data_IF_354532387742
#
_entry.id   IF_354532387742
#
_cell.length_a   1.000
_cell.length_b   1.000
_cell.length_c   1.000
_cell.angle_alpha   90.00
_cell.angle_beta   90.00
_cell.angle_gamma   90.00
#
_symmetry.space_group_name_H-M   'P 1'
#
loop_
_entity.id
_entity.type
_entity.pdbx_description
1 polymer ?
#
# COMPACT_ATOMS: atom_id res chain seq x y z
N UNK A 1 0.26 19.90 -20.20
CA UNK A 1 -0.34 18.16 -20.98
C UNK A 1 0.10 17.87 -19.78
N UNK A 2 -1.40 17.12 -19.19
CA UNK A 2 -1.77 15.86 -17.84
C UNK A 2 -0.75 14.61 -18.56
N UNK A 3 -0.01 14.37 -17.53
CA UNK A 3 0.18 12.35 -17.57
C UNK A 3 -0.59 12.27 -16.64
N UNK A 4 -1.69 11.72 -16.42
CA UNK A 4 -2.46 10.38 -16.04
C UNK A 4 -1.36 9.33 -15.26
N UNK A 5 -1.09 10.17 -13.92
CA UNK A 5 -0.13 9.44 -13.21
C UNK A 5 -1.02 8.33 -12.26
N UNK A 6 -2.07 8.04 -12.40
CA UNK A 6 -2.89 6.93 -11.45
C UNK A 6 -3.75 6.69 -11.61
N UNK A 7 -3.93 5.83 -12.76
CA UNK A 7 -5.36 4.88 -13.77
C UNK A 7 -4.47 3.66 -14.27
N UNK A 8 -5.17 2.38 -14.04
CA UNK A 8 -6.34 1.95 -13.20
C UNK A 8 -6.08 0.50 -13.25
N UNK A 9 -6.20 -0.10 -12.37
CA UNK A 9 -5.79 -1.62 -11.97
C UNK A 9 -4.71 -1.77 -11.37
N UNK A 10 -4.79 -1.97 -9.96
CA UNK A 10 -3.70 -2.39 -9.10
C UNK A 10 -4.01 -4.06 -9.62
N UNK A 11 -2.44 -4.40 -10.29
CA UNK A 11 -1.54 -5.52 -10.31
C UNK A 11 -1.60 -5.76 -8.91
N UNK A 12 -1.91 -6.65 -7.87
CA UNK A 12 -0.85 -6.66 -6.81
C UNK A 12 0.51 -6.10 -6.32
N UNK A 13 1.23 -6.19 -7.53
CA UNK A 13 2.53 -6.22 -7.52
C UNK A 13 2.85 -4.99 -7.87
N UNK A 14 1.71 -3.76 -8.12
CA UNK A 14 1.71 -2.50 -9.05
C UNK A 14 1.04 -1.32 -8.55
N UNK A 15 1.83 -0.46 -7.49
CA UNK A 15 1.44 0.97 -7.39
C UNK A 15 1.82 2.21 -8.21
N UNK A 16 1.07 2.04 -9.45
CA UNK A 16 1.32 3.55 -10.72
C UNK A 16 2.53 3.30 -10.95
N UNK A 17 3.41 2.89 -11.91
CA UNK A 17 4.89 2.52 -12.28
C UNK A 17 5.96 2.13 -11.58
N UNK A 18 5.55 2.03 -9.67
CA UNK A 18 6.12 1.46 -9.02
C UNK A 18 5.85 -0.03 -8.50
N UNK A 19 6.94 -0.52 -9.04
CA UNK A 19 6.58 -2.55 -8.77
C UNK A 19 7.83 -2.95 -7.55
N UNK A 20 6.70 -3.97 -6.83
CA UNK A 20 8.02 -4.72 -5.46
C UNK A 20 8.84 -5.15 -6.46
N UNK A 21 9.54 -5.08 -5.48
CA UNK A 21 11.28 -6.32 -5.86
C UNK A 21 12.10 -5.53 -6.78
N UNK A 22 11.80 -3.78 -7.84
CA UNK A 22 12.57 -3.00 -7.93
C UNK A 22 13.39 -2.62 -7.74
N UNK A 23 14.51 -2.53 -8.10
CA UNK A 23 15.70 -1.86 -7.70
C UNK A 23 15.78 -0.84 -7.08
N UNK A 24 16.10 0.25 -6.01
CA UNK A 24 15.82 1.60 -5.53
C UNK A 24 15.76 2.31 -6.67
N UNK A 25 16.99 2.17 -7.69
CA UNK A 25 17.21 3.44 -8.64
C UNK A 25 16.23 3.68 -9.65
N UNK A 26 14.74 2.48 -9.53
CA UNK A 26 13.95 2.40 -10.22
C UNK A 26 12.69 3.62 -10.17
N UNK A 27 13.20 4.21 -8.11
CA UNK A 27 12.31 5.37 -7.96
C UNK A 27 13.30 6.71 -8.69
N UNK A 28 14.29 6.46 -9.19
CA UNK A 28 14.79 7.84 -9.50
C UNK A 28 14.44 8.84 -9.73
N UNK A 29 13.22 8.93 -10.90
CA UNK A 29 12.10 9.91 -12.02
C UNK A 29 11.21 9.93 -10.46
N UNK A 30 10.77 9.28 -9.84
CA UNK A 30 9.67 9.79 -8.25
C UNK A 30 10.34 10.90 -7.35
N UNK A 31 11.80 10.35 -6.99
CA UNK A 31 12.29 11.16 -6.35
C UNK A 31 12.78 12.86 -7.26
N UNK A 32 13.35 12.55 -8.23
CA UNK A 32 13.19 14.02 -9.18
C UNK A 32 11.86 14.95 -9.05
N UNK A 33 10.84 14.16 -9.26
CA UNK A 33 9.40 14.76 -9.75
C UNK A 33 9.35 15.25 -7.96
N UNK A 34 9.60 14.78 -6.70
CA UNK A 34 9.22 14.82 -5.84
C UNK A 34 9.61 16.00 -4.67
N UNK A 35 11.06 15.49 -5.09
CA UNK A 35 12.21 16.63 -4.87
C UNK A 35 11.55 17.99 -5.35
N UNK A 36 11.56 18.20 -6.46
CA UNK A 36 11.39 19.34 -7.07
C UNK A 36 9.81 19.71 -6.99
N UNK A 37 9.21 19.25 -6.49
CA UNK A 37 7.52 19.79 -5.98
C UNK A 37 7.51 19.89 -4.60
N UNK A 38 8.67 19.85 -3.77
CA UNK A 38 8.48 19.55 -2.32
C UNK A 38 7.43 19.29 -1.67
N UNK A 39 7.09 17.48 -2.18
CA UNK A 39 6.33 16.76 -1.88
C UNK A 39 7.38 15.41 -1.61
N UNK A 40 8.28 15.44 -1.38
CA UNK A 40 9.07 14.34 -0.83
C UNK A 40 9.65 14.00 0.44
N UNK A 41 9.39 13.41 1.52
CA UNK A 41 9.85 13.69 2.76
C UNK A 41 10.41 12.26 2.93
N UNK A 42 11.86 12.23 3.20
CA UNK A 42 12.60 11.04 3.26
C UNK A 42 12.75 10.77 4.47
N UNK A 43 12.36 10.01 5.27
CA UNK A 43 12.18 9.39 6.61
C UNK A 43 13.06 8.05 6.85
N UNK A 44 14.35 7.68 7.18
CA UNK A 44 15.27 6.62 7.09
C UNK A 44 15.07 6.49 8.60
N UNK A 45 14.41 4.87 8.62
CA UNK A 45 14.23 4.43 9.91
C UNK A 45 15.65 3.11 9.62
N UNK A 46 15.36 2.16 11.09
CA UNK A 46 16.78 1.10 11.08
C UNK A 46 16.13 -0.10 9.88
N UNK A 47 15.23 0.50 9.24
CA UNK A 47 14.84 -0.88 7.92
C UNK A 47 14.75 0.96 6.43
N UNK A 48 14.97 0.51 5.77
CA UNK A 48 15.02 2.12 5.18
C UNK A 48 13.43 1.85 4.60
N UNK A 49 12.82 3.08 4.84
CA UNK A 49 11.92 3.60 4.51
C UNK A 49 11.68 4.82 3.65
N UNK A 50 10.80 5.23 2.47
CA UNK A 50 10.54 6.32 2.05
C UNK A 50 9.04 6.84 1.96
N UNK A 51 9.05 7.91 2.71
CA UNK A 51 7.60 8.21 2.13
C UNK A 51 7.40 9.30 1.56
N UNK A 52 6.50 9.37 0.40
CA UNK A 52 5.94 10.45 -0.41
C UNK A 52 4.79 10.80 -0.08
N UNK A 53 4.80 12.42 0.18
CA UNK A 53 3.64 12.94 0.90
C UNK A 53 2.92 13.91 -0.45
N UNK A 54 2.57 13.52 -1.24
CA UNK A 54 1.63 14.22 -2.26
C UNK A 54 0.53 14.95 -2.09
N UNK A 55 1.06 16.66 -2.01
CA UNK A 55 -0.23 17.59 -1.68
C UNK A 55 -0.85 17.19 -0.38
N UNK A 56 -0.40 16.67 0.41
CA UNK A 56 -0.39 16.36 2.11
C UNK A 56 -1.05 15.04 1.48
N UNK A 57 -2.61 14.89 0.83
CA UNK A 57 -3.69 14.44 0.59
C UNK A 57 -3.47 12.73 -0.05
N UNK A 58 -1.95 12.27 -0.72
CA UNK A 58 -2.25 11.33 -0.69
C UNK A 58 -0.27 10.55 -0.23
N UNK A 59 -0.27 9.77 0.52
CA UNK A 59 0.92 8.65 1.37
C UNK A 59 0.99 7.76 0.67
N UNK A 60 2.53 7.53 0.08
CA UNK A 60 2.75 6.48 -0.91
C UNK A 60 4.11 6.39 0.56
N UNK A 61 3.86 5.14 1.19
CA UNK A 61 5.15 4.65 1.76
C UNK A 61 6.16 3.49 0.41
N UNK A 62 7.71 3.11 0.92
CA UNK A 62 8.25 2.46 0.36
C UNK A 62 9.38 1.74 1.40
N UNK A 63 8.92 0.75 1.84
CA UNK A 63 10.19 -0.33 2.45
C UNK A 63 11.18 -0.79 1.71
N UNK A 64 12.31 -0.83 1.78
CA UNK A 64 13.74 -1.66 0.62
C UNK A 64 13.70 -2.98 1.94
N UNK A 65 14.44 -3.62 1.32
CA UNK A 65 15.08 -4.77 1.34
C UNK A 65 16.16 -5.33 0.67
N UNK A 66 17.44 -5.10 0.80
CA UNK A 66 18.75 -5.15 0.09
C UNK A 66 18.20 -4.43 -1.39
N UNK A 67 18.25 -3.30 -1.09
CA UNK A 67 18.05 -2.47 -2.35
C UNK A 67 16.86 -2.33 -3.07
N UNK A 68 16.18 -3.13 -2.79
CA UNK A 68 15.08 -3.53 -3.63
C UNK A 68 13.87 -3.23 -2.88
N UNK A 69 12.78 -2.93 -3.35
CA UNK A 69 11.03 -2.51 -3.12
C UNK A 69 10.47 -3.74 -2.48
N UNK A 70 10.43 -3.98 -1.38
CA UNK A 70 10.33 -4.59 -0.09
C UNK A 70 8.62 -4.76 -0.02
N UNK A 71 8.42 -3.50 0.26
CA UNK A 71 6.79 -3.55 0.66
C UNK A 71 6.34 -1.90 -0.25
N UNK A 72 5.21 -1.41 -0.69
CA UNK A 72 4.57 -0.37 -0.61
C UNK A 72 3.37 -0.38 -0.09
N UNK A 73 2.92 1.26 0.24
CA UNK A 73 1.43 1.14 1.14
C UNK A 73 1.26 2.20 0.78
N UNK A 74 0.12 2.94 0.25
CA UNK A 74 -0.90 3.81 0.23
C UNK A 74 -2.37 4.08 1.14
N UNK A 75 -2.16 5.82 1.42
CA UNK A 75 -3.45 6.04 2.34
C UNK A 75 -3.44 7.24 1.95
N UNK A 76 -4.83 7.59 2.42
CA UNK A 76 -5.67 8.99 2.10
C UNK A 76 -6.36 9.08 0.89
N UNK A 77 -6.26 9.78 0.24
CA UNK A 77 -7.17 9.82 -1.07
C UNK A 77 -6.70 9.05 -2.21
N UNK A 78 -6.01 8.19 -2.25
CA UNK A 78 -5.59 7.26 -3.24
C UNK A 78 -6.66 6.42 -3.83
N UNK A 79 -6.90 6.90 -4.91
CA UNK A 79 -7.93 6.86 -6.21
C UNK A 79 -7.96 4.74 -6.35
N UNK A 80 -6.92 4.53 -6.71
CA UNK A 80 -6.56 2.96 -7.12
C UNK A 80 -7.43 1.90 -6.22
N UNK A 81 -7.61 0.58 -6.45
CA UNK A 81 -8.57 -0.06 -6.10
C UNK A 81 -8.21 -1.26 -6.50
N UNK A 82 -7.61 -2.42 -5.56
CA UNK A 82 -7.22 -3.31 -5.46
C UNK A 82 -8.70 -4.57 -5.89
N UNK A 83 -8.72 -4.86 -7.20
CA UNK A 83 -10.23 -5.72 -7.55
C UNK A 83 -11.22 -5.05 -7.15
N UNK A 84 -11.40 -3.39 -7.16
CA UNK A 84 -13.05 -2.80 -6.65
C UNK A 84 -12.57 -2.87 -5.24
N UNK A 85 -11.81 -2.99 -4.74
CA UNK A 85 -11.61 -2.39 -2.45
C UNK A 85 -10.37 -1.83 -2.96
N UNK A 86 -10.84 -0.45 -2.25
CA UNK A 86 -10.28 0.91 -2.42
C UNK A 86 -9.85 1.49 -0.95
N UNK A 87 -8.93 2.72 -0.39
CA UNK A 87 -9.55 3.43 0.51
C UNK A 87 -11.05 3.88 0.36
N UNK A 88 -11.20 3.87 1.48
CA UNK A 88 -12.60 3.92 2.11
C UNK A 88 -13.89 2.83 1.86
N UNK A 89 -13.28 1.93 1.37
CA UNK A 89 -14.38 0.99 1.11
C UNK A 89 -14.55 0.46 2.44
N UNK A 90 -15.61 -0.31 2.76
CA UNK A 90 -16.40 -0.43 4.13
C UNK A 90 -15.74 -2.02 4.46
N UNK A 91 -15.45 -2.28 5.74
CA UNK A 91 -14.89 -3.98 6.15
C UNK A 91 -16.37 -5.05 5.34
N UNK A 92 -17.48 -4.34 5.51
CA UNK A 92 -18.67 -5.57 5.16
C UNK A 92 -18.37 -5.50 3.88
N UNK A 93 -17.93 -4.69 2.69
CA UNK A 93 -17.80 -4.78 1.40
C UNK A 93 -16.55 -5.56 0.91
N UNK A 94 -15.31 -5.72 1.80
CA UNK A 94 -13.96 -6.00 2.01
C UNK A 94 -14.86 -8.15 2.47
N UNK A 95 -15.65 -8.38 2.89
CA UNK A 95 -15.15 -9.40 4.18
C UNK A 95 -16.76 -10.36 2.99
N UNK A 96 -17.38 -9.56 2.13
CA UNK A 96 -18.18 -10.12 0.98
C UNK A 96 -18.03 -10.27 0.46
N UNK A 97 -16.82 -9.76 -0.40
CA UNK A 97 -15.88 -9.98 -1.66
C UNK A 97 -14.97 -11.17 -1.13
N UNK A 98 -13.82 -11.49 -0.41
CA UNK A 98 -13.23 -12.20 0.51
C UNK A 98 -13.69 -13.02 1.85
N UNK A 99 -14.07 -13.81 1.84
CA UNK A 99 -15.00 -14.30 2.79
C UNK A 99 -14.17 -15.42 3.72
N UNK A 100 -12.79 -15.52 3.30
CA UNK A 100 -11.80 -16.37 3.43
C UNK A 100 -10.38 -15.37 4.00
N UNK A 101 -10.77 -14.20 4.12
CA UNK A 101 -9.55 -12.95 4.45
C UNK A 101 -9.46 -13.68 5.65
N UNK A 102 -7.84 -13.34 5.95
CA UNK A 102 -7.26 -13.78 7.30
C UNK A 102 -6.90 -12.51 7.96
N UNK A 103 -7.36 -12.31 9.04
CA UNK A 103 -6.61 -11.30 10.04
C UNK A 103 -5.55 -10.94 11.08
N UNK A 104 -4.65 -10.50 10.90
CA UNK A 104 -3.43 -10.29 11.55
C UNK A 104 -3.16 -9.66 12.23
N UNK A 105 -3.59 -9.62 13.91
CA UNK A 105 -3.71 -9.64 14.94
C UNK A 105 -2.45 -8.54 15.17
N UNK A 106 -1.24 -9.20 15.39
CA UNK A 106 0.21 -8.39 15.93
C UNK A 106 0.32 -7.33 14.96
N UNK A 107 -0.17 -7.22 13.59
CA UNK A 107 0.07 -6.26 12.25
C UNK A 107 -0.87 -5.03 12.36
N UNK A 108 -2.43 -5.86 12.53
CA UNK A 108 -3.81 -5.15 12.37
C UNK A 108 -4.01 -5.15 11.02
N UNK A 109 -3.70 -6.24 9.96
CA UNK A 109 -3.79 -5.96 8.37
C UNK A 109 -5.08 -7.77 8.21
N UNK A 110 -5.95 -6.96 7.60
CA UNK A 110 -6.32 -8.21 6.62
C UNK A 110 -5.78 -8.79 5.84
N UNK A 111 -5.47 -9.82 5.09
CA UNK A 111 -4.40 -11.04 4.44
C UNK A 111 -5.55 -10.98 3.80
N UNK A 112 -5.80 -11.36 1.94
CA UNK A 112 -6.00 -12.41 1.31
C UNK A 112 -5.55 -13.74 1.11
N UNK A 113 -5.44 -14.30 1.51
CA UNK A 113 -4.97 -15.73 0.92
C UNK A 113 -4.64 -16.21 -0.10
N UNK A 114 -5.20 -15.93 -0.93
CA UNK A 114 -5.23 -16.44 -3.01
C UNK A 114 -4.13 -14.50 -3.40
N UNK A 115 -3.96 -13.37 -2.68
CA UNK A 115 -3.34 -12.42 -2.90
C UNK A 115 -2.58 -12.33 -1.70
N UNK A 116 -1.56 -13.27 -1.07
CA UNK A 116 -0.66 -13.02 -0.19
C UNK A 116 -0.21 -11.24 0.25
N UNK A 117 0.88 -11.33 -1.37
CA UNK A 117 1.08 -9.62 -1.62
C UNK A 117 0.17 -8.60 -0.83
N UNK A 118 -0.92 -8.66 -0.55
CA UNK A 118 -1.98 -7.31 -0.73
C UNK A 118 -2.51 -7.61 0.87
N UNK A 119 -2.75 -6.40 1.63
CA UNK A 119 -2.77 -6.26 2.65
C UNK A 119 -3.99 -5.09 3.20
N UNK A 120 -5.05 -5.11 4.07
CA UNK A 120 -6.21 -3.86 4.20
C UNK A 120 -5.76 -3.85 5.63
N UNK A 121 -5.85 -2.38 5.57
CA UNK A 121 -5.72 -1.69 6.61
C UNK A 121 -6.83 -1.24 7.67
N UNK A 122 -7.10 -1.29 8.83
CA UNK A 122 -8.87 -0.29 9.00
C UNK A 122 -8.56 0.12 10.76
N UNK A 123 -8.65 1.52 10.47
CA UNK A 123 -8.52 1.64 11.75
C UNK A 123 -9.92 1.23 12.86
N UNK A 124 -8.87 0.59 14.09
CA UNK A 124 -9.59 0.03 15.28
C UNK A 124 -11.02 -1.26 14.74
N UNK A 125 -10.17 -2.13 13.61
CA UNK A 125 -11.33 -3.01 13.17
C UNK A 125 -11.90 -3.84 14.20
N UNK A 126 -11.44 -3.86 15.70
CA UNK A 126 -12.53 -4.88 16.35
C UNK A 126 -13.51 -4.72 17.39
N UNK A 127 -14.37 -3.45 17.56
CA UNK A 127 -15.15 -3.35 18.24
C UNK A 127 -16.43 -4.06 17.18
N UNK A 128 -16.63 -5.40 17.66
CA UNK A 128 -17.60 -6.66 16.50
C UNK A 128 -18.38 -6.24 15.91
N UNK A 129 -19.30 -4.80 15.52
CA UNK A 129 -20.04 -4.68 14.52
C UNK A 129 -19.78 -3.80 13.56
N UNK A 130 -18.35 -2.80 13.17
CA UNK A 130 -17.50 -1.77 12.30
C UNK A 130 -17.70 -2.93 11.44
N UNK A 131 -19.03 -3.27 10.44
CA UNK A 131 -19.02 -3.55 9.11
C UNK A 131 -18.50 -2.34 8.26
N UNK A 132 -18.87 -1.12 8.53
CA UNK A 132 -18.85 0.30 8.31
C UNK A 132 -17.32 1.12 8.17
N UNK A 133 -16.56 0.31 8.78
CA UNK A 133 -14.93 0.72 9.10
C UNK A 133 -14.36 0.77 8.08
N UNK A 134 -13.52 2.23 7.23
CA UNK A 134 -13.31 2.02 5.78
C UNK A 134 -11.82 1.45 6.07
N UNK A 135 -11.30 0.86 4.90
CA UNK A 135 -10.22 0.50 4.53
C UNK A 135 -9.49 2.00 4.45
N UNK A 136 -7.57 1.82 5.23
CA UNK A 136 -7.09 3.34 5.36
C UNK A 136 -6.29 3.23 5.06
N UNK A 137 -5.55 1.71 4.64
CA UNK A 137 -4.34 1.55 3.72
C UNK A 137 -4.45 0.75 2.96
N UNK A 138 -3.82 0.77 2.06
CA UNK A 138 -3.52 -0.80 1.03
C UNK A 138 -2.00 -1.28 1.04
N UNK A 139 -1.56 -2.16 1.45
CA UNK A 139 0.03 -2.52 1.88
C UNK A 139 0.11 -3.57 0.64
N UNK A 140 1.37 -3.49 -0.76
CA UNK A 140 1.63 -4.28 -0.59
C UNK A 140 3.02 -5.24 -0.51
N UNK A 141 3.01 -6.59 -0.20
CA UNK A 141 4.87 -7.15 0.27
C UNK A 141 5.16 -8.06 -0.78
N UNK A 142 6.33 -7.96 -0.65
CA UNK A 142 6.64 -9.18 -1.88
C UNK A 142 7.56 -10.29 -0.37
N UNK A 143 6.66 -11.20 -1.01
CA UNK A 143 6.76 -12.54 -0.58
C UNK A 143 8.32 -12.73 -0.44
N UNK A 144 9.28 -13.25 -1.58
CA UNK A 144 10.22 -13.25 -2.14
C UNK A 144 11.13 -12.64 -1.23
N UNK A 145 11.16 -11.19 -0.93
CA UNK A 145 11.97 -10.30 0.02
C UNK A 145 11.26 -10.43 1.42
N UNK A 146 10.18 -10.37 2.01
CA UNK A 146 9.86 -10.48 3.36
C UNK A 146 9.20 -11.56 3.18
N UNK A 147 9.65 -12.46 3.91
CA UNK A 147 9.03 -13.98 4.55
C UNK A 147 8.16 -13.40 5.92
N UNK A 148 6.98 -13.14 5.62
CA UNK A 148 6.18 -13.10 6.81
C UNK A 148 5.65 -14.60 6.90
N UNK A 149 6.01 -15.01 8.23
CA UNK A 149 5.79 -16.36 8.92
C UNK A 149 4.57 -16.49 8.93
N UNK A 150 3.66 -17.07 8.24
CA UNK A 150 1.95 -17.53 8.29
C UNK A 150 2.33 -18.95 8.65
#
# INVERSE_FOLDING_TARGET
>A
MSRDFFCQEINPNYIGNICLEQPLESLQDVWKYGYKNGILDIELSNNFFLRFSFDENLIVNINLFKNKIAQISVLNNYLGKFKGIGIGSTLGELLKKYPNIIYDNDENFFIIPEYKSVCFFFENPYEKEQLDNKVEEITLNSYELIKYPF
#
